data_IF_851454896441
#
_entry.id   IF_851454896441
#
_cell.length_a   1.000
_cell.length_b   1.000
_cell.length_c   1.000
_cell.angle_alpha   90.00
_cell.angle_beta   90.00
_cell.angle_gamma   90.00
#
_symmetry.space_group_name_H-M   'P 1'
#
loop_
_entity.id
_entity.type
_entity.pdbx_description
1 polymer ?
#
# COMPACT_ATOMS: atom_id res chain seq x y z
N UNK A 1 -23.64 -0.26 -1.48
CA UNK A 1 -23.34 -0.67 -2.88
C UNK A 1 -22.37 0.16 -3.68
N UNK A 2 -21.29 -0.24 -3.33
CA UNK A 2 -20.24 0.79 -4.15
C UNK A 2 -20.08 0.14 -5.37
N UNK A 3 -19.50 1.06 -6.15
CA UNK A 3 -19.52 0.45 -7.95
C UNK A 3 -18.06 0.01 -8.33
N UNK A 4 -18.12 -0.73 -9.16
CA UNK A 4 -17.21 -1.60 -10.09
C UNK A 4 -16.16 -0.64 -10.32
N UNK A 5 -14.75 -0.93 -10.44
CA UNK A 5 -13.81 -1.51 -11.40
C UNK A 5 -13.79 -0.30 -12.68
N UNK A 6 -13.24 0.83 -12.58
CA UNK A 6 -12.49 1.16 -13.40
C UNK A 6 -11.03 0.55 -14.35
N UNK A 7 -11.21 -0.20 -15.51
CA UNK A 7 -10.17 -0.63 -16.30
C UNK A 7 -9.37 0.65 -16.60
N UNK A 8 -8.14 0.43 -15.75
CA UNK A 8 -6.62 1.27 -16.15
C UNK A 8 -6.19 1.12 -17.31
N UNK A 9 -5.72 1.51 -18.19
CA UNK A 9 -4.82 1.46 -19.09
C UNK A 9 -3.62 1.93 -18.82
N UNK A 10 -2.33 0.63 -18.37
CA UNK A 10 -1.27 0.88 -17.21
C UNK A 10 -0.36 0.92 -18.63
N UNK A 11 -0.03 2.29 -18.89
CA UNK A 11 0.82 2.64 -19.37
C UNK A 11 2.52 2.35 -18.89
N UNK A 12 3.68 1.57 -18.55
CA UNK A 12 4.59 1.18 -17.68
C UNK A 12 4.52 1.57 -16.63
N UNK A 13 4.51 0.66 -15.77
CA UNK A 13 4.54 0.42 -14.10
C UNK A 13 5.85 0.87 -13.34
N UNK A 14 6.62 2.02 -14.52
CA UNK A 14 7.62 1.84 -13.40
C UNK A 14 8.28 2.63 -12.29
N UNK A 15 6.98 3.96 -12.39
CA UNK A 15 7.48 4.96 -11.27
C UNK A 15 6.35 5.28 -10.53
N UNK A 16 5.15 4.49 -9.88
CA UNK A 16 4.26 4.56 -9.10
C UNK A 16 4.74 4.61 -7.68
N UNK A 17 5.37 3.82 -6.95
CA UNK A 17 6.30 3.86 -5.89
C UNK A 17 7.86 4.20 -5.67
N UNK A 18 8.69 4.75 -6.51
CA UNK A 18 9.36 5.37 -6.37
C UNK A 18 9.72 5.94 -4.96
N UNK A 19 10.89 5.79 -4.33
CA UNK A 19 10.64 6.18 -3.05
C UNK A 19 10.51 7.33 -2.20
N UNK A 20 11.43 8.49 -3.02
CA UNK A 20 10.96 9.87 -2.63
C UNK A 20 9.94 10.22 -3.63
N UNK A 21 9.72 9.98 -4.45
CA UNK A 21 7.98 10.77 -5.08
C UNK A 21 6.92 10.10 -4.50
N UNK A 22 6.88 8.36 -3.77
CA UNK A 22 5.95 8.17 -2.56
C UNK A 22 5.78 9.06 -1.39
N UNK A 23 7.33 9.16 -0.75
CA UNK A 23 7.23 9.74 0.42
C UNK A 23 6.98 11.15 0.15
N UNK A 24 7.00 12.09 -1.03
CA UNK A 24 6.84 13.47 -1.42
C UNK A 24 5.53 13.48 -1.41
N UNK A 25 4.67 12.22 -2.32
CA UNK A 25 3.22 12.49 -2.16
C UNK A 25 2.17 12.25 -0.87
N UNK A 26 3.13 11.59 0.10
CA UNK A 26 2.60 11.45 1.13
C UNK A 26 2.64 12.77 1.78
N UNK A 27 3.87 13.30 2.40
CA UNK A 27 3.95 14.07 2.68
C UNK A 27 3.25 15.47 2.52
N UNK A 28 2.74 16.12 1.08
CA UNK A 28 2.28 17.03 0.67
C UNK A 28 1.41 16.73 0.89
N UNK A 29 0.78 15.47 0.12
CA UNK A 29 -0.86 15.51 -0.65
C UNK A 29 -1.82 14.38 0.38
N UNK A 30 -1.26 13.50 1.02
CA UNK A 30 -1.66 12.49 1.73
C UNK A 30 -3.27 13.55 2.81
N UNK A 31 -4.33 12.36 2.46
CA UNK A 31 -5.41 13.20 3.24
C UNK A 31 -5.46 11.89 4.39
N UNK A 32 -5.95 12.21 5.23
CA UNK A 32 -5.78 11.11 6.91
C UNK A 32 -7.57 11.35 7.05
N UNK A 33 -8.01 10.11 7.03
CA UNK A 33 -9.55 10.34 8.14
C UNK A 33 -9.97 9.47 9.19
N UNK A 34 -10.19 9.69 9.77
CA UNK A 34 -10.44 8.76 11.28
C UNK A 34 -11.77 8.27 11.21
N UNK A 35 -12.09 6.94 10.94
CA UNK A 35 -13.35 6.07 10.79
C UNK A 35 -14.08 6.27 12.44
N UNK A 36 -15.13 5.88 11.72
CA UNK A 36 -16.35 5.88 12.87
C UNK A 36 -15.87 4.60 14.03
N UNK A 37 -15.04 3.60 13.58
CA UNK A 37 -14.79 2.19 14.12
C UNK A 37 -13.24 3.08 14.69
N UNK A 38 -12.78 3.79 15.21
CA UNK A 38 -11.76 4.90 15.11
C UNK A 38 -10.29 4.19 14.26
N UNK A 39 -10.45 3.45 13.06
CA UNK A 39 -9.25 3.07 12.13
C UNK A 39 -8.88 4.22 11.35
N UNK A 40 -7.98 4.52 11.35
CA UNK A 40 -7.33 6.03 10.29
C UNK A 40 -6.94 4.96 8.77
N UNK A 41 -7.66 5.85 8.42
CA UNK A 41 -7.33 5.84 6.72
C UNK A 41 -6.34 7.01 6.26
N UNK A 42 -5.64 6.31 4.87
CA UNK A 42 -4.43 7.64 4.89
C UNK A 42 -4.42 6.88 3.19
N UNK A 43 -4.71 8.16 2.46
CA UNK A 43 -5.15 8.42 1.28
C UNK A 43 -3.67 9.24 0.53
N UNK A 44 -2.68 8.34 -0.53
CA UNK A 44 -1.60 8.97 -0.90
C UNK A 44 -2.20 9.07 -2.73
N UNK A 45 -1.98 10.08 -2.67
CA UNK A 45 -2.55 10.32 -4.36
C UNK A 45 -0.96 9.88 -5.31
N UNK A 46 -1.19 9.40 -6.28
CA UNK A 46 -0.24 8.48 -7.24
C UNK A 46 -0.32 9.46 -8.74
N UNK A 47 1.71 9.36 -8.70
CA UNK A 47 1.30 10.03 -10.29
C UNK A 47 0.21 9.59 -11.20
N UNK A 48 -0.14 8.03 -11.65
CA UNK A 48 -1.43 8.00 -12.47
C UNK A 48 -2.73 8.36 -11.93
N UNK A 49 -3.01 9.10 -11.34
CA UNK A 49 -4.07 9.74 -10.39
C UNK A 49 -4.71 8.26 -10.25
N UNK A 50 -3.60 7.61 -9.75
CA UNK A 50 -4.77 6.89 -8.78
C UNK A 50 -4.21 7.26 -7.68
N UNK A 51 -5.04 6.27 -6.62
CA UNK A 51 -4.96 6.76 -5.16
C UNK A 51 -4.32 5.19 -4.60
N UNK A 52 -3.43 5.28 -3.94
CA UNK A 52 -2.97 4.35 -2.58
C UNK A 52 -3.92 4.46 -0.87
N UNK A 53 -4.46 3.51 -0.74
CA UNK A 53 -4.51 3.48 0.36
C UNK A 53 -4.14 2.47 1.56
N UNK A 54 -4.12 2.97 2.49
CA UNK A 54 -3.18 2.63 3.59
C UNK A 54 -3.96 2.54 4.93
N UNK A 55 -4.37 1.73 5.15
CA UNK A 55 -5.46 1.53 6.67
C UNK A 55 -4.41 1.07 8.16
N UNK A 56 -4.73 1.70 9.32
CA UNK A 56 -4.57 1.26 10.66
C UNK A 56 -5.32 1.36 12.33
N UNK A 57 -5.69 0.15 12.36
CA UNK A 57 -7.10 -0.29 13.15
C UNK A 57 -7.03 1.06 14.11
N UNK A 58 -5.45 1.69 14.72
CA UNK A 58 -5.38 2.48 15.73
C UNK A 58 -5.21 3.96 15.31
N UNK A 59 -6.48 4.47 15.30
CA UNK A 59 -5.52 5.84 14.73
C UNK A 59 -5.13 6.70 16.13
N UNK A 60 -4.75 5.90 16.91
CA UNK A 60 -4.01 6.95 18.13
C UNK A 60 -2.74 6.47 18.39
N UNK A 61 -2.03 5.40 17.68
CA UNK A 61 -0.61 4.83 17.78
C UNK A 61 0.21 6.03 17.23
N UNK A 62 1.02 5.60 18.30
CA UNK A 62 2.57 6.74 17.96
C UNK A 62 3.06 6.19 17.48
N UNK A 63 3.71 5.25 16.32
CA UNK A 63 4.31 4.56 15.29
C UNK A 63 3.49 5.00 14.20
N UNK A 64 2.32 5.36 13.64
CA UNK A 64 2.00 5.56 12.46
C UNK A 64 2.97 5.96 11.64
N UNK A 65 3.49 7.42 11.71
CA UNK A 65 3.50 8.05 11.01
C UNK A 65 5.23 7.80 11.02
N UNK A 66 6.31 7.24 11.24
CA UNK A 66 7.57 6.61 11.32
C UNK A 66 7.26 5.04 10.41
N UNK A 67 6.23 4.34 10.76
CA UNK A 67 5.77 2.87 10.07
C UNK A 67 5.49 3.21 8.41
N UNK A 68 4.16 4.50 7.96
CA UNK A 68 4.07 4.91 6.89
C UNK A 68 5.23 5.73 5.90
N UNK A 69 5.65 6.29 7.13
CA UNK A 69 7.28 7.03 6.11
C UNK A 69 8.45 5.80 5.87
N UNK A 70 8.98 4.47 6.64
CA UNK A 70 9.06 3.56 6.28
C UNK A 70 8.62 2.56 5.09
N UNK A 71 7.70 2.33 4.90
CA UNK A 71 6.45 2.23 3.94
C UNK A 71 6.75 2.54 2.14
N UNK A 72 6.42 4.10 2.40
CA UNK A 72 6.82 4.56 1.10
C UNK A 72 8.40 4.53 1.02
N UNK A 73 9.52 4.43 1.76
CA UNK A 73 10.53 3.89 1.42
C UNK A 73 10.83 2.53 0.91
N UNK A 74 9.98 1.76 1.28
CA UNK A 74 9.94 0.04 1.22
C UNK A 74 9.11 -0.30 0.20
N UNK A 75 7.73 0.28 -0.48
CA UNK A 75 6.70 -0.17 -0.91
C UNK A 75 7.06 -0.81 -2.24
N UNK A 76 8.14 0.30 -2.82
CA UNK A 76 8.62 -0.10 -4.50
C UNK A 76 9.00 -1.33 -4.83
N UNK A 77 9.98 -1.65 -3.28
CA UNK A 77 10.89 -3.07 -3.85
C UNK A 77 10.11 -4.04 -3.34
N UNK A 78 9.23 -3.93 -2.39
CA UNK A 78 7.67 -5.04 -2.15
C UNK A 78 6.75 -5.44 -3.48
N UNK A 79 6.64 -4.31 -4.37
CA UNK A 79 5.86 -4.35 -5.34
C UNK A 79 6.51 -5.18 -6.47
N UNK A 80 8.13 -4.54 -6.74
CA UNK A 80 8.95 -5.66 -7.32
C UNK A 80 9.26 -6.71 -7.11
N UNK A 81 9.16 -7.25 -6.25
CA UNK A 81 8.48 -8.73 -5.58
C UNK A 81 8.25 -9.27 -5.96
N UNK A 82 6.88 -8.85 -5.47
CA UNK A 82 5.47 -9.24 -5.81
C UNK A 82 5.24 -9.82 -6.85
N UNK A 83 5.55 -8.80 -7.48
CA UNK A 83 4.76 -8.72 -9.36
C UNK A 83 5.60 -10.12 -10.10
N UNK A 84 6.86 -10.55 -9.59
CA UNK A 84 7.59 -11.38 -10.30
C UNK A 84 6.96 -12.96 -9.89
N UNK A 85 5.95 -12.63 -8.92
CA UNK A 85 5.63 -13.76 -8.68
C UNK A 85 4.30 -13.81 -9.20
N UNK A 86 3.27 -12.59 -8.83
CA UNK A 86 2.19 -12.50 -9.74
C UNK A 86 2.37 -12.01 -11.04
N UNK A 87 3.00 -11.89 -11.65
CA UNK A 87 3.10 -11.61 -13.28
C UNK A 87 2.34 -10.63 -14.32
N UNK A 88 2.37 -9.19 -13.56
CA UNK A 88 2.00 -7.72 -13.54
C UNK A 88 0.54 -8.01 -14.21
N UNK A 89 -0.31 -9.24 -14.08
CA UNK A 89 -1.66 -9.60 -13.79
C UNK A 89 -2.54 -9.10 -12.38
N UNK A 90 -1.72 -8.08 -11.40
CA UNK A 90 -2.19 -7.84 -9.98
C UNK A 90 -1.70 -6.16 -9.86
N UNK A 91 -2.54 -5.70 -9.38
CA UNK A 91 -2.06 -3.97 -8.68
C UNK A 91 -2.65 -4.35 -7.18
N UNK A 92 -1.70 -3.55 -6.58
CA UNK A 92 -2.49 -3.37 -4.95
C UNK A 92 -3.34 -2.35 -5.18
N UNK A 93 -4.11 -3.05 -4.55
CA UNK A 93 -5.87 -2.26 -3.75
C UNK A 93 -5.61 -1.67 -2.92
N UNK A 94 -5.42 -2.52 -1.83
CA UNK A 94 -5.12 -1.50 -0.16
C UNK A 94 -3.76 -1.80 0.54
N UNK A 95 -3.28 -1.14 1.69
CA UNK A 95 -2.47 -2.04 2.44
C UNK A 95 -2.65 -1.87 3.51
N UNK A 96 -3.14 -2.50 4.66
CA UNK A 96 -3.10 -2.69 6.11
C UNK A 96 -2.03 -2.55 6.78
N UNK A 97 -1.98 -1.81 8.43
CA UNK A 97 -0.44 -1.94 9.02
C UNK A 97 -1.11 -1.95 10.60
N UNK A 98 -1.69 -3.22 10.65
CA UNK A 98 -2.41 -3.68 11.94
C UNK A 98 -1.85 -4.00 13.22
N UNK A 99 0.00 -3.42 13.30
CA UNK A 99 0.66 -3.21 14.47
C UNK A 99 1.75 -2.76 14.04
N UNK A 100 2.89 -2.40 14.97
CA UNK A 100 4.12 -1.45 14.85
C UNK A 100 4.98 -2.13 13.82
N UNK A 101 5.02 -3.90 13.78
CA UNK A 101 5.87 -4.20 12.71
C UNK A 101 5.03 -5.35 12.16
N UNK A 102 3.84 -5.61 11.82
CA UNK A 102 3.58 -6.42 10.66
C UNK A 102 1.96 -4.96 9.85
N UNK A 103 2.05 -6.14 8.96
CA UNK A 103 0.83 -5.24 7.94
C UNK A 103 0.96 -6.69 7.05
N UNK A 104 -0.09 -5.96 6.13
CA UNK A 104 -0.75 -7.08 4.77
C UNK A 104 -0.66 -5.92 3.68
N UNK A 105 -0.13 -6.22 2.41
CA UNK A 105 -0.53 -6.00 1.40
C UNK A 105 -1.09 -6.54 0.29
N UNK A 106 -2.80 -6.03 0.49
CA UNK A 106 -3.44 -6.70 -1.01
C UNK A 106 -3.36 -6.71 -2.06
N UNK A 107 -2.89 -7.51 -3.05
CA UNK A 107 -3.08 -7.54 -4.51
C UNK A 107 -3.87 -8.19 -5.35
N UNK A 108 -4.79 -7.10 -5.79
CA UNK A 108 -6.31 -7.55 -6.67
C UNK A 108 -5.81 -7.79 -8.19
N UNK A 109 -5.99 -8.77 -8.58
CA UNK A 109 -5.86 -9.36 -9.84
C UNK A 109 -7.00 -8.42 -10.95
N UNK A 110 -6.76 -7.74 -12.33
CA UNK A 110 -7.24 -6.86 -12.82
C UNK A 110 -8.26 -7.43 -13.67
N UNK A 111 -9.33 -6.85 -13.76
CA UNK A 111 -10.65 -7.00 -14.34
C UNK A 111 -11.51 -8.03 -13.86
N UNK A 112 -10.70 -8.84 -12.65
CA UNK A 112 -11.64 -10.21 -11.57
C UNK A 112 -11.73 -9.80 -10.64
N UNK A 113 -12.41 -10.55 -9.57
CA UNK A 113 -12.25 -10.38 -7.99
C UNK A 113 -11.57 -11.17 -7.77
N UNK A 114 -10.50 -11.16 -7.34
CA UNK A 114 -9.70 -12.32 -6.70
C UNK A 114 -8.71 -11.31 -6.27
N UNK A 115 -7.99 -11.43 -4.75
CA UNK A 115 -6.93 -10.83 -4.31
C UNK A 115 -5.88 -12.03 -3.82
N UNK A 116 -5.07 -11.48 -3.32
CA UNK A 116 -3.38 -12.08 -2.73
C UNK A 116 -3.02 -11.02 -1.95
N UNK A 117 -3.22 -11.84 -0.47
CA UNK A 117 -2.58 -11.22 0.37
C UNK A 117 -1.05 -11.46 0.37
N UNK A 118 -0.24 -10.05 0.70
CA UNK A 118 1.35 -10.62 0.76
C UNK A 118 1.59 -10.02 2.37
N UNK A 119 1.97 -10.80 3.37
CA UNK A 119 2.23 -10.25 4.67
C UNK A 119 3.29 -9.38 4.51
N UNK A 120 3.87 -8.44 4.87
CA UNK A 120 5.05 -7.64 5.39
C UNK A 120 5.60 -7.21 6.80
N UNK A 121 6.57 -7.34 7.43
CA UNK A 121 6.89 -7.20 8.61
C UNK A 121 7.94 -6.27 8.43
N UNK A 122 7.97 -5.16 9.67
CA UNK A 122 8.76 -4.01 10.05
C UNK A 122 10.39 -4.83 10.24
N UNK A 123 11.73 -4.60 9.97
CA UNK A 123 13.23 -5.17 10.53
C UNK A 123 13.66 -4.35 11.73
N UNK A 124 13.12 -3.30 11.31
CA UNK A 124 13.82 -2.54 12.09
C UNK A 124 14.44 -0.75 11.38
N UNK A 125 14.83 -1.00 10.60
CA UNK A 125 14.87 0.18 9.30
C UNK A 125 14.10 0.11 8.16
N UNK A 126 13.33 -1.02 7.72
CA UNK A 126 12.75 -1.22 6.25
C UNK A 126 11.39 -2.33 6.79
N UNK A 127 10.12 -2.05 5.52
CA UNK A 127 9.32 -3.16 5.70
C UNK A 127 10.10 -4.27 4.50
N UNK A 128 9.76 -5.43 4.72
CA UNK A 128 10.17 -6.64 3.87
C UNK A 128 8.86 -7.60 3.79
N UNK A 129 8.68 -8.25 2.70
CA UNK A 129 7.64 -9.35 2.71
C UNK A 129 8.25 -10.57 3.61
N UNK A 130 7.33 -10.79 4.33
CA UNK A 130 7.25 -12.30 5.18
C UNK A 130 6.86 -13.56 3.91
N UNK A 131 7.91 -14.23 3.86
CA UNK A 131 8.08 -15.21 2.98
C UNK A 131 7.59 -17.05 3.63
N UNK A 132 6.63 -17.28 3.49
CA UNK A 132 5.59 -18.11 3.91
C UNK A 132 7.09 -18.94 2.97
N UNK A 133 7.59 -20.28 3.73
CA UNK A 133 7.96 -21.29 2.96
C UNK A 133 7.16 -22.66 3.04
#
# INVERSE_FOLDING_TARGET
MFPFGRSRRLGVVRALYEPEDLLRAYERFARKEIRPNSELLIVIPLSDKSDLEITVPDSSAGWIESRIRGLCASLGDIDRRAQKTLRDEFVIGWIELDSPDHGVVDYWAVGVNSEYPIDICWTGDAWEEVRTR
#
